data_IF_570001627391
#
_entry.id   IF_570001627391
#
_cell.length_a   1.000
_cell.length_b   1.000
_cell.length_c   1.000
_cell.angle_alpha   90.00
_cell.angle_beta   90.00
_cell.angle_gamma   90.00
#
_symmetry.space_group_name_H-M   'P 1'
#
loop_
_entity.id
_entity.type
_entity.pdbx_description
1 polymer ?
#
# COMPACT_ATOMS: atom_id res chain seq x y z
N UNK A 1 1.75 11.49 -7.59
CA UNK A 1 1.91 11.44 -6.34
C UNK A 1 1.14 12.67 -5.86
N UNK A 2 0.22 13.60 -6.10
CA UNK A 2 -1.13 14.11 -5.63
C UNK A 2 -2.13 13.46 -5.11
N UNK A 3 -2.32 12.43 -5.66
CA UNK A 3 -3.71 11.32 -5.23
C UNK A 3 -3.32 10.89 -4.13
N UNK A 4 -2.14 10.14 -3.94
CA UNK A 4 -1.77 9.59 -2.72
C UNK A 4 -2.12 10.84 -1.41
N UNK A 5 -1.00 11.82 -1.32
CA UNK A 5 -1.10 12.95 -0.60
C UNK A 5 -2.32 13.53 -0.37
N UNK A 6 -3.03 13.40 -1.81
CA UNK A 6 -5.14 13.69 -0.80
C UNK A 6 -5.18 12.71 0.07
N UNK A 7 -5.39 11.65 0.00
CA UNK A 7 -5.63 10.22 0.60
C UNK A 7 -4.69 10.17 2.12
N UNK A 8 -3.78 11.16 2.29
CA UNK A 8 -3.04 10.66 3.36
C UNK A 8 -3.50 12.00 4.07
N UNK A 9 -3.69 13.24 2.90
CA UNK A 9 -3.73 14.51 3.67
C UNK A 9 -5.24 14.49 4.69
N UNK A 10 -6.24 13.59 4.17
CA UNK A 10 -7.79 13.68 4.40
C UNK A 10 -7.75 12.55 5.07
N UNK A 11 -8.79 10.92 4.19
CA UNK A 11 -9.26 10.17 4.77
C UNK A 11 -8.42 9.41 5.35
N UNK A 12 -7.21 9.14 5.20
CA UNK A 12 -5.97 8.40 5.90
C UNK A 12 -6.26 9.21 7.80
N UNK A 13 -6.23 10.32 7.30
CA UNK A 13 -5.66 11.34 8.84
C UNK A 13 -6.94 11.35 9.96
N UNK A 14 -8.35 11.26 8.73
CA UNK A 14 -9.39 11.10 9.56
C UNK A 14 -9.95 9.25 9.95
N UNK A 15 -8.64 8.46 9.47
CA UNK A 15 -9.07 7.14 9.93
C UNK A 15 -9.45 6.43 9.21
N UNK A 16 -10.03 6.89 7.92
CA UNK A 16 -10.95 6.14 7.36
C UNK A 16 -10.25 5.08 6.56
N UNK A 17 -10.68 3.66 7.12
CA UNK A 17 -9.88 2.43 6.36
C UNK A 17 -10.24 1.84 4.93
N UNK A 18 -11.39 2.88 4.44
CA UNK A 18 -11.39 2.42 2.96
C UNK A 18 -10.22 3.02 2.25
N UNK A 19 -9.92 4.31 2.51
CA UNK A 19 -8.53 4.66 1.73
C UNK A 19 -7.30 4.03 1.78
N UNK A 20 -7.00 3.02 3.31
CA UNK A 20 -6.23 2.16 2.80
C UNK A 20 -6.20 1.46 2.00
N UNK A 21 -7.00 0.61 1.86
CA UNK A 21 -7.56 -0.27 1.36
C UNK A 21 -7.65 0.20 -0.79
N UNK A 22 -8.05 1.02 -0.82
CA UNK A 22 -7.72 1.84 -2.18
C UNK A 22 -6.26 2.07 -2.32
N UNK A 23 -5.16 2.58 -1.30
CA UNK A 23 -3.86 2.52 -1.43
C UNK A 23 -2.99 1.01 -1.33
N UNK A 24 -3.82 -0.09 -0.83
CA UNK A 24 -3.07 -1.66 -1.29
C UNK A 24 -3.54 -1.87 -2.09
N UNK A 25 -5.35 -2.06 -2.80
CA UNK A 25 -5.08 -2.72 -3.65
C UNK A 25 -4.40 -1.82 -4.97
N UNK A 26 -4.27 -0.16 -5.41
CA UNK A 26 -3.61 0.02 -6.32
C UNK A 26 -2.08 -0.34 -6.29
N UNK A 27 -1.55 -0.47 -5.39
CA UNK A 27 -0.32 -1.19 -5.02
C UNK A 27 -0.07 -2.73 -5.75
N UNK A 28 -1.41 -3.21 -5.26
CA UNK A 28 -1.78 -4.85 -5.30
C UNK A 28 -1.53 -4.55 -7.30
N UNK A 29 -2.63 -4.21 -7.76
CA UNK A 29 -2.96 -3.98 -8.89
C UNK A 29 -1.72 -3.83 -9.33
N UNK A 30 -0.82 -2.65 -9.56
CA UNK A 30 0.79 -2.34 -10.04
C UNK A 30 1.11 -3.19 -9.98
N UNK A 31 1.73 -3.90 -8.81
CA UNK A 31 2.88 -5.11 -8.95
C UNK A 31 2.35 -6.29 -9.67
N UNK A 32 0.97 -7.07 -9.54
CA UNK A 32 0.64 -8.13 -10.59
C UNK A 32 0.97 -7.65 -11.89
N UNK A 33 0.49 -6.44 -12.48
CA UNK A 33 0.66 -6.07 -13.90
C UNK A 33 2.24 -5.29 -13.80
N UNK A 34 3.02 -5.10 -13.84
CA UNK A 34 3.93 -4.66 -13.97
C UNK A 34 4.71 -6.24 -13.77
N UNK A 35 4.78 -6.69 -12.40
CA UNK A 35 5.69 -7.71 -12.66
C UNK A 35 5.78 -9.06 -13.33
N UNK A 36 4.49 -8.91 -13.46
CA UNK A 36 3.72 -10.01 -14.53
C UNK A 36 3.93 -9.79 -16.24
N UNK A 37 4.35 -8.48 -16.43
CA UNK A 37 4.48 -8.10 -18.03
C UNK A 37 6.45 -8.26 -17.86
N UNK A 38 6.76 -8.02 -16.82
CA UNK A 38 8.58 -8.24 -16.47
C UNK A 38 8.97 -9.48 -16.81
N UNK A 39 8.52 -10.65 -15.71
CA UNK A 39 8.16 -12.13 -16.71
C UNK A 39 8.36 -12.73 -18.06
N UNK A 40 6.78 -12.20 -18.99
CA UNK A 40 6.56 -12.35 -19.57
C UNK A 40 6.97 -12.04 -21.01
N UNK A 41 8.18 -11.01 -20.72
CA UNK A 41 9.07 -10.05 -21.69
C UNK A 41 10.41 -10.72 -21.35
N UNK A 42 10.77 -11.67 -19.98
CA UNK A 42 12.09 -12.22 -19.89
C UNK A 42 12.62 -11.19 -19.08
N UNK A 43 12.30 -10.10 -18.19
CA UNK A 43 13.23 -9.31 -18.12
C UNK A 43 13.11 -9.36 -16.24
N UNK A 44 13.99 -10.39 -15.98
CA UNK A 44 14.02 -11.09 -14.51
C UNK A 44 14.54 -10.13 -13.58
N UNK A 45 15.43 -9.23 -13.77
CA UNK A 45 16.30 -8.42 -13.17
C UNK A 45 14.61 -7.32 -12.53
N UNK A 46 13.99 -6.80 -13.25
CA UNK A 46 13.25 -5.49 -12.96
C UNK A 46 11.86 -6.43 -12.36
N UNK A 47 11.16 -7.72 -12.70
CA UNK A 47 10.57 -8.83 -11.64
C UNK A 47 11.20 -8.71 -9.93
N UNK A 48 12.34 -9.13 -10.10
CA UNK A 48 13.31 -8.87 -8.50
C UNK A 48 13.33 -7.67 -8.11
N UNK A 49 13.30 -6.65 -8.65
CA UNK A 49 13.64 -5.15 -8.34
C UNK A 49 12.08 -5.26 -7.33
N UNK A 50 10.96 -5.44 -8.32
CA UNK A 50 9.85 -5.06 -7.86
C UNK A 50 9.16 -5.91 -6.48
N UNK A 51 9.76 -7.17 -6.40
CA UNK A 51 9.91 -7.92 -5.55
C UNK A 51 9.66 -7.10 -4.28
N UNK A 52 11.71 -7.14 -4.31
CA UNK A 52 11.64 -6.27 -3.86
C UNK A 52 11.43 -4.39 -2.61
N UNK A 53 10.73 -4.05 -3.95
CA UNK A 53 10.30 -2.79 -3.76
C UNK A 53 8.56 -3.03 -3.12
N UNK A 54 8.02 -4.12 -3.62
CA UNK A 54 6.54 -3.78 -3.05
C UNK A 54 6.73 -4.97 -1.55
N UNK A 55 7.78 -5.47 -0.86
CA UNK A 55 8.06 -5.97 -0.13
C UNK A 55 8.82 -4.49 0.98
N UNK A 56 8.98 -3.92 0.66
CA UNK A 56 9.47 -2.58 1.28
C UNK A 56 8.26 -1.43 1.49
N UNK A 57 7.60 -1.71 0.94
CA UNK A 57 5.97 -1.02 0.08
C UNK A 57 5.22 -1.34 1.78
N UNK A 58 5.45 -2.36 1.56
CA UNK A 58 4.66 -3.37 2.66
C UNK A 58 4.45 -2.45 4.42
N UNK A 59 6.20 -2.69 4.69
CA UNK A 59 6.36 -2.08 5.56
C UNK A 59 5.17 -0.85 6.31
N UNK A 60 5.55 0.30 6.09
CA UNK A 60 4.59 1.20 6.15
C UNK A 60 3.09 1.49 6.17
N UNK A 61 2.77 0.32 5.01
CA UNK A 61 1.27 -0.17 4.77
C UNK A 61 0.80 -1.29 5.62
N UNK A 62 1.22 -1.93 6.14
CA UNK A 62 1.30 -2.66 7.68
C UNK A 62 1.19 -1.84 8.88
N UNK A 63 2.35 -0.62 9.18
CA UNK A 63 1.94 0.05 10.12
C UNK A 63 0.70 1.03 9.99
N UNK A 64 0.92 1.42 9.01
CA UNK A 64 -0.99 2.31 9.08
C UNK A 64 -1.96 1.28 9.57
N UNK A 65 -2.17 -0.23 9.16
CA UNK A 65 -2.99 -0.72 9.35
C UNK A 65 -3.30 -1.13 10.52
N UNK A 66 -2.55 -1.28 11.19
CA UNK A 66 -1.98 -1.98 12.50
C UNK A 66 -2.33 -0.17 13.49
N UNK A 67 -1.89 0.84 13.35
CA UNK A 67 -2.44 2.35 13.97
C UNK A 67 -3.69 2.62 13.75
N UNK A 68 -4.45 2.63 12.30
CA UNK A 68 -5.73 2.52 12.34
C UNK A 68 -6.73 1.34 12.87
N UNK A 69 -6.40 -0.09 13.52
CA UNK A 69 -6.95 -0.73 14.37
C UNK A 69 -6.55 -0.89 16.06
N UNK A 70 -5.58 -0.50 15.95
CA UNK A 70 -5.12 0.13 18.01
C UNK A 70 -5.92 0.65 18.43
N UNK A 71 -6.79 1.85 17.70
CA UNK A 71 -7.57 2.60 18.62
C UNK A 71 -8.63 3.16 18.43
N UNK A 72 -9.59 1.55 17.77
CA UNK A 72 -10.99 1.33 17.98
C UNK A 72 -11.29 0.39 19.50
N UNK A 73 -10.08 -0.15 19.87
CA UNK A 73 -10.02 -0.78 20.90
C UNK A 73 -10.08 -0.07 22.65
N UNK A 74 -9.39 0.98 22.43
CA UNK A 74 -9.29 2.21 23.46
C UNK A 74 -10.66 2.81 23.75
N UNK A 75 -11.10 2.39 24.90
CA UNK A 75 -12.37 2.93 25.44
C UNK A 75 -11.58 4.73 25.69
N UNK A 76 -12.32 5.77 25.06
CA UNK A 76 -12.14 7.12 25.23
C UNK A 76 -12.32 7.47 26.73
N UNK A 77 -11.17 7.67 27.83
CA UNK A 77 -11.03 8.01 29.17
C UNK A 77 -11.62 9.29 28.82
#
# INVERSE_FOLDING_TARGET
>A
MLTIAALVAGPLRRREVWAWNTIVGSVGAWFILDTGLSLILGFAGHAAFNVAFAAGLAVPLVAIRQELGDRTDKPTR
#
